data_IF_084082304734
#
_entry.id   IF_084082304734
#
_cell.length_a   1.000
_cell.length_b   1.000
_cell.length_c   1.000
_cell.angle_alpha   90.00
_cell.angle_beta   90.00
_cell.angle_gamma   90.00
#
_symmetry.space_group_name_H-M   'P 1'
#
loop_
_entity.id
_entity.type
_entity.pdbx_description
1 polymer ?
#
# COMPACT_ATOMS: atom_id res chain seq x y z
N UNK A 1 -1.83 15.09 -7.95
CA UNK A 1 -1.41 14.61 -6.24
C UNK A 1 -0.93 13.42 -6.88
N UNK A 2 0.60 12.83 -6.20
CA UNK A 2 1.48 11.73 -6.25
C UNK A 2 1.47 10.73 -5.90
N UNK A 3 1.59 9.54 -6.60
CA UNK A 3 0.47 8.24 -5.81
C UNK A 3 1.80 7.95 -4.62
N UNK A 4 2.84 8.29 -5.07
CA UNK A 4 3.65 7.58 -4.56
C UNK A 4 3.71 8.42 -2.87
N UNK A 5 2.84 9.58 -2.75
CA UNK A 5 3.11 10.34 -1.97
C UNK A 5 2.04 9.80 -0.66
N UNK A 6 0.92 9.42 -1.49
CA UNK A 6 -0.65 8.77 -0.76
C UNK A 6 -0.23 8.13 -0.17
N UNK A 7 0.79 6.91 -1.32
CA UNK A 7 1.24 5.48 -0.87
C UNK A 7 1.84 5.46 0.32
N UNK A 8 2.97 6.27 0.79
CA UNK A 8 3.69 5.99 1.34
C UNK A 8 2.90 6.54 3.03
N UNK A 9 1.76 7.91 2.80
CA UNK A 9 1.04 8.30 4.18
C UNK A 9 0.21 7.00 4.14
N UNK A 10 -0.60 6.21 3.49
CA UNK A 10 -1.40 4.67 4.01
C UNK A 10 -0.60 4.08 4.37
N UNK A 11 0.70 3.41 3.51
CA UNK A 11 1.42 2.07 4.42
C UNK A 11 1.95 3.12 5.80
N UNK A 12 2.50 4.02 6.05
CA UNK A 12 2.99 4.46 7.31
C UNK A 12 2.05 4.21 8.31
N UNK A 13 1.47 5.29 8.17
CA UNK A 13 0.30 6.02 9.00
C UNK A 13 -0.95 5.34 9.60
N UNK A 14 -1.26 4.35 8.29
CA UNK A 14 -2.63 3.75 8.51
C UNK A 14 -2.15 2.17 8.61
N UNK A 15 -1.28 1.37 7.25
CA UNK A 15 -1.29 0.10 7.51
C UNK A 15 -0.26 -0.02 8.55
N UNK A 16 0.37 0.62 9.27
CA UNK A 16 1.59 0.20 9.95
C UNK A 16 2.89 -0.41 9.51
N UNK A 17 2.85 -0.14 7.95
CA UNK A 17 3.80 -1.03 7.27
C UNK A 17 5.43 -0.18 6.89
N UNK A 18 6.38 -0.84 6.34
CA UNK A 18 7.17 -0.25 5.69
C UNK A 18 7.09 0.09 4.46
N UNK A 19 6.85 1.49 3.88
CA UNK A 19 7.02 1.85 2.56
C UNK A 19 7.96 1.48 1.69
N UNK A 20 7.77 1.28 0.01
CA UNK A 20 9.03 1.17 -1.16
C UNK A 20 9.92 -0.34 -0.05
N UNK A 21 9.66 -1.38 -0.11
CA UNK A 21 10.20 -2.31 0.62
C UNK A 21 10.67 -2.84 -0.11
N UNK A 22 12.17 -2.96 -0.11
CA UNK A 22 13.36 -3.90 -1.19
C UNK A 22 13.33 -5.32 -1.16
N UNK A 23 13.20 -5.70 -2.13
CA UNK A 23 13.40 -7.81 -2.03
C UNK A 23 14.37 -7.75 -3.36
N UNK A 24 14.65 -8.93 -3.16
CA UNK A 24 15.70 -9.65 -4.08
C UNK A 24 15.09 -11.09 -4.13
N UNK A 25 15.07 -11.50 -5.55
CA UNK A 25 14.91 -12.65 -5.84
C UNK A 25 15.64 -13.36 -6.77
N UNK A 26 15.23 -14.54 -7.13
CA UNK A 26 16.06 -15.18 -8.23
C UNK A 26 15.61 -16.00 -9.12
N UNK A 27 15.74 -15.53 -11.06
CA UNK A 27 14.61 -16.08 -11.29
C UNK A 27 15.23 -16.44 -12.67
N UNK A 28 14.98 -17.76 -12.96
CA UNK A 28 16.02 -18.50 -14.27
C UNK A 28 15.54 -18.08 -15.77
N UNK A 29 16.36 -17.18 -15.96
CA UNK A 29 16.03 -16.41 -17.26
C UNK A 29 16.99 -16.67 -18.69
N UNK A 30 16.51 -16.74 -19.79
CA UNK A 30 17.55 -17.39 -20.82
C UNK A 30 18.56 -18.09 -20.50
N UNK A 31 18.04 -19.31 -20.08
CA UNK A 31 19.08 -20.41 -19.86
C UNK A 31 20.28 -20.00 -18.53
N UNK A 32 20.00 -18.81 -17.99
CA UNK A 32 20.94 -18.78 -16.47
C UNK A 32 20.09 -18.39 -15.42
N UNK A 33 20.94 -18.90 -14.13
CA UNK A 33 20.07 -18.19 -12.64
C UNK A 33 20.60 -16.32 -13.28
N UNK A 34 19.47 -15.47 -12.80
CA UNK A 34 19.67 -13.94 -12.61
C UNK A 34 19.23 -13.40 -11.30
N UNK A 35 19.95 -12.66 -10.44
CA UNK A 35 19.27 -12.28 -9.62
C UNK A 35 18.38 -10.72 -9.73
N UNK A 36 17.31 -10.55 -9.17
CA UNK A 36 16.59 -9.54 -9.72
C UNK A 36 16.31 -8.66 -8.46
N UNK A 37 16.10 -7.66 -8.29
CA UNK A 37 15.23 -6.53 -7.41
C UNK A 37 13.50 -5.81 -7.97
N UNK A 38 13.21 -6.22 -6.70
CA UNK A 38 11.64 -5.28 -6.82
C UNK A 38 11.40 -4.39 -6.04
N UNK A 39 10.46 -3.69 -5.59
CA UNK A 39 9.74 -3.03 -4.63
C UNK A 39 8.66 -3.17 -4.36
N UNK A 40 8.10 -2.92 -3.10
CA UNK A 40 6.67 -3.42 -3.14
C UNK A 40 6.61 -2.18 -2.09
N UNK A 41 4.71 -1.42 -3.09
CA UNK A 41 4.42 -0.07 -2.29
C UNK A 41 4.67 -0.21 -0.91
N UNK A 42 4.04 -1.20 -0.02
CA UNK A 42 4.03 -1.47 1.69
C UNK A 42 3.85 -3.06 1.92
N UNK A 43 4.29 -3.04 3.00
CA UNK A 43 4.89 -4.55 3.24
C UNK A 43 4.72 -4.18 5.11
N UNK A 44 3.90 -5.41 5.50
CA UNK A 44 3.39 -5.38 6.91
C UNK A 44 3.31 -6.69 7.30
N UNK A 45 3.60 -7.01 8.70
CA UNK A 45 4.37 -8.32 9.14
C UNK A 45 2.91 -9.84 8.67
N UNK A 46 2.20 -9.08 7.93
CA UNK A 46 0.90 -10.30 7.00
C UNK A 46 0.68 -10.49 6.02
N UNK A 47 0.71 -8.91 5.40
CA UNK A 47 0.32 -8.99 3.99
C UNK A 47 1.10 -7.63 3.14
N UNK A 48 1.32 -7.85 1.78
CA UNK A 48 2.31 -7.00 1.05
C UNK A 48 0.91 -6.54 0.33
N UNK A 49 1.54 -5.34 0.07
CA UNK A 49 0.05 -4.27 -0.51
C UNK A 49 0.92 -3.56 -1.94
N UNK A 50 -0.16 -3.50 -3.00
CA UNK A 50 0.19 -2.82 -3.92
C UNK A 50 -1.08 -1.67 -4.09
N UNK A 51 -0.42 -0.66 -4.49
CA UNK A 51 -1.55 0.52 -4.40
C UNK A 51 -2.07 1.32 -6.12
N UNK A 52 -2.91 1.65 -6.00
CA UNK A 52 -3.37 2.22 -7.59
C UNK A 52 -4.56 3.62 -7.09
N UNK A 53 -3.71 4.51 -8.38
CA UNK A 53 -5.00 5.64 -8.39
C UNK A 53 -6.58 4.70 -8.88
N UNK A 54 -7.73 5.41 -9.06
CA UNK A 54 -8.70 5.55 -9.53
C UNK A 54 -8.83 5.83 -11.15
N UNK A 55 -7.82 5.55 -11.84
CA UNK A 55 -7.65 5.35 -13.11
C UNK A 55 -6.81 3.82 -13.58
N UNK A 56 -6.64 4.33 -15.08
CA UNK A 56 -6.18 3.12 -15.78
C UNK A 56 -5.26 2.18 -15.12
N UNK A 57 -3.71 2.95 -14.49
CA UNK A 57 -2.84 2.48 -13.91
C UNK A 57 -2.88 1.92 -12.87
N UNK A 58 -4.18 1.48 -11.88
CA UNK A 58 -4.44 0.45 -10.76
C UNK A 58 -4.58 -0.75 -11.68
N UNK A 59 -4.59 -1.17 -13.12
CA UNK A 59 -5.31 -2.76 -13.03
C UNK A 59 -3.40 -3.12 -13.16
N UNK A 60 -2.37 -2.71 -13.02
CA UNK A 60 -1.61 -3.00 -12.47
C UNK A 60 -0.84 -3.75 -11.39
N UNK A 61 -1.62 -3.08 -10.20
CA UNK A 61 -1.40 -3.65 -9.07
C UNK A 61 -1.97 -4.88 -7.92
N UNK A 62 -3.11 -5.59 -9.12
CA UNK A 62 -3.63 -7.03 -9.18
C UNK A 62 -2.18 -7.94 -9.70
N UNK A 63 -1.80 -7.86 -10.67
CA UNK A 63 -0.15 -8.56 -11.11
C UNK A 63 0.87 -8.23 -9.64
N UNK A 64 0.76 -7.14 -9.79
CA UNK A 64 2.18 -6.50 -8.55
C UNK A 64 2.35 -7.16 -7.56
N UNK A 65 0.82 -7.32 -6.83
CA UNK A 65 0.46 -7.57 -5.47
C UNK A 65 0.59 -9.28 -5.66
N UNK A 66 0.15 -10.31 -6.55
CA UNK A 66 0.22 -10.92 -6.80
C UNK A 66 2.13 -11.90 -7.00
N UNK A 67 2.58 -11.31 -7.71
CA UNK A 67 4.66 -10.94 -7.56
C UNK A 67 4.65 -11.06 -6.26
N UNK A 68 4.05 -9.90 -5.79
CA UNK A 68 4.46 -9.52 -4.37
C UNK A 68 4.19 -10.09 -3.35
N UNK A 69 3.97 -10.80 -3.27
CA UNK A 69 2.75 -12.29 -2.00
C UNK A 69 3.72 -13.82 -2.42
N UNK A 70 4.19 -13.96 -4.10
CA UNK A 70 4.92 -15.01 -4.17
C UNK A 70 6.37 -14.66 -3.65
N UNK A 71 7.18 -13.35 -4.10
CA UNK A 71 8.49 -13.13 -3.13
C UNK A 71 8.42 -13.29 -2.08
N UNK A 72 7.34 -12.19 -1.07
CA UNK A 72 7.53 -12.57 0.21
C UNK A 72 6.76 -13.65 1.12
N UNK A 73 6.13 -14.26 0.46
CA UNK A 73 5.12 -14.99 1.43
C UNK A 73 4.42 -14.39 1.99
N UNK A 74 3.67 -13.66 1.67
CA UNK A 74 2.41 -12.46 2.32
C UNK A 74 1.52 -13.01 1.34
N UNK A 75 0.36 -12.68 2.75
CA UNK A 75 -1.18 -12.55 2.01
C UNK A 75 -1.02 -11.02 0.70
N UNK A 76 -1.18 -10.82 -0.41
CA UNK A 76 -1.67 -10.07 -1.12
C UNK A 76 -2.80 -9.37 -0.65
N UNK A 77 -2.89 -7.86 -1.45
CA UNK A 77 -4.02 -6.76 -1.45
C UNK A 77 -3.54 -5.49 -1.90
N UNK A 78 -4.66 -5.22 -2.01
CA UNK A 78 -4.90 -3.82 -3.16
C UNK A 78 -5.15 -2.64 -2.25
N UNK A 79 -4.73 -1.70 -2.60
CA UNK A 79 -5.45 -0.32 -2.03
C UNK A 79 -5.91 0.69 -3.16
N UNK A 80 -7.34 0.95 -3.74
CA UNK A 80 -7.63 2.00 -4.39
C UNK A 80 -6.92 3.24 -4.11
N UNK A 81 -6.98 4.27 -4.52
CA UNK A 81 -6.99 5.37 -3.73
C UNK A 81 -7.51 6.29 -4.91
N UNK A 82 -8.65 7.01 -4.40
CA UNK A 82 -9.74 7.49 -4.93
C UNK A 82 -9.52 9.22 -4.62
N UNK A 83 -9.40 9.43 -6.07
CA UNK A 83 -8.69 10.61 -6.09
C UNK A 83 -10.08 11.84 -6.61
N UNK A 84 -11.25 11.47 -6.58
CA UNK A 84 -12.33 11.88 -7.43
C UNK A 84 -13.54 11.92 -6.51
N UNK A 85 -13.94 11.06 -5.34
CA UNK A 85 -14.96 10.74 -4.93
C UNK A 85 -15.97 9.96 -5.83
N UNK A 86 -15.47 9.21 -6.46
CA UNK A 86 -16.83 8.85 -7.78
C UNK A 86 -16.46 7.56 -7.82
N UNK A 87 -16.36 6.55 -7.71
CA UNK A 87 -16.41 5.30 -7.93
C UNK A 87 -16.84 5.21 -9.52
N UNK A 88 -15.52 4.54 -10.17
CA UNK A 88 -15.45 4.63 -11.48
C UNK A 88 -14.83 3.12 -12.35
N UNK A 89 -14.76 3.33 -13.93
CA UNK A 89 -14.92 1.46 -14.20
C UNK A 89 -13.99 1.08 -13.56
N UNK A 90 -12.46 1.96 -13.16
CA UNK A 90 -11.58 1.33 -13.34
C UNK A 90 -11.53 0.86 -11.65
N UNK A 91 -11.85 1.25 -10.78
CA UNK A 91 -11.99 0.68 -9.09
C UNK A 91 -12.64 -0.63 -9.33
N UNK A 92 -13.97 -0.45 -10.15
CA UNK A 92 -14.92 -1.23 -10.20
C UNK A 92 -14.50 -3.00 -10.82
N UNK A 93 -14.02 -2.76 -12.11
CA UNK A 93 -12.74 -3.29 -12.72
C UNK A 93 -11.65 -4.22 -11.67
N UNK A 94 -10.69 -3.73 -11.17
CA UNK A 94 -9.73 -3.93 -10.28
C UNK A 94 -10.29 -4.98 -9.49
N UNK A 95 -11.66 -4.10 -8.51
CA UNK A 95 -12.12 -5.32 -7.75
C UNK A 95 -12.70 -6.52 -7.66
N UNK A 96 -13.32 -6.79 -9.18
CA UNK A 96 -13.88 -7.97 -9.51
C UNK A 96 -12.90 -8.64 -10.39
N UNK A 97 -11.66 -8.60 -11.00
CA UNK A 97 -10.19 -9.15 -10.50
C UNK A 97 -10.18 -10.31 -9.77
N UNK A 98 -9.21 -8.61 -8.82
CA UNK A 98 -8.94 -8.91 -7.45
C UNK A 98 -9.86 -9.98 -6.50
N UNK A 99 -11.31 -9.69 -6.49
CA UNK A 99 -12.41 -10.84 -5.79
C UNK A 99 -12.01 -12.06 -6.70
N UNK A 100 -12.32 -12.00 -8.06
CA UNK A 100 -12.20 -13.25 -8.60
C UNK A 100 -10.91 -13.97 -8.01
N UNK A 101 -9.62 -13.54 -8.40
CA UNK A 101 -8.41 -14.39 -7.36
C UNK A 101 -7.97 -14.16 -5.95
N UNK A 102 -8.99 -13.73 -5.15
CA UNK A 102 -9.07 -14.06 -3.59
C UNK A 102 -8.09 -13.03 -3.26
N UNK A 103 -7.42 -11.74 -3.66
CA UNK A 103 -7.13 -11.19 -3.19
C UNK A 103 -7.94 -9.76 -2.34
N UNK A 104 -7.99 -9.51 -2.00
CA UNK A 104 -8.31 -8.21 -0.94
C UNK A 104 -7.88 -7.13 -1.14
N UNK A 105 -9.40 -6.20 -1.34
CA UNK A 105 -8.92 -4.89 -2.07
C UNK A 105 -9.51 -3.77 -0.71
N UNK A 106 -8.93 -2.54 -0.53
CA UNK A 106 -9.79 -1.50 0.26
C UNK A 106 -9.57 -0.12 -0.76
N UNK A 107 -10.59 0.52 -0.58
CA UNK A 107 -10.84 2.24 -0.81
C UNK A 107 -10.10 2.96 0.13
N UNK A 108 -9.40 3.77 -0.40
CA UNK A 108 -8.84 5.25 0.48
C UNK A 108 -9.01 6.37 0.20
N UNK A 109 -10.09 7.21 0.04
CA UNK A 109 -9.91 8.75 -0.49
C UNK A 109 -8.79 9.43 -0.18
N UNK A 110 -8.44 10.13 -1.04
CA UNK A 110 -6.98 10.77 -1.10
C UNK A 110 -6.90 12.34 -0.08
N UNK A 111 -8.50 12.86 0.35
CA UNK A 111 -8.46 13.81 1.49
C UNK A 111 -9.00 12.83 2.50
N UNK A 112 -8.89 11.64 2.70
CA UNK A 112 -9.08 11.00 4.31
C UNK A 112 -7.43 10.33 4.78
N UNK A 113 -6.89 10.23 3.36
CA UNK A 113 -5.07 10.10 3.61
C UNK A 113 -4.49 11.42 4.43
N UNK A 114 -4.62 12.89 3.47
CA UNK A 114 -3.80 13.95 3.72
C UNK A 114 -4.78 14.62 5.27
N UNK A 115 -6.12 14.35 5.55
CA UNK A 115 -6.32 14.65 6.50
C UNK A 115 -5.70 14.09 7.80
N UNK A 116 -5.38 12.52 7.44
CA UNK A 116 -5.07 11.34 8.92
C UNK A 116 -3.56 11.99 8.79
N UNK A 117 -2.64 12.33 7.99
CA UNK A 117 -1.30 12.78 8.15
C UNK A 117 -1.29 13.97 8.91
N UNK A 118 -2.43 14.57 8.71
CA UNK A 118 -2.33 16.45 9.27
C UNK A 118 -2.77 16.30 10.47
N UNK A 119 -3.53 15.05 11.15
CA UNK A 119 -3.69 15.11 12.57
C UNK A 119 -3.47 13.45 13.30
N UNK A 120 -2.35 13.03 12.92
CA UNK A 120 -1.65 12.08 13.21
C UNK A 120 -0.91 12.18 14.64
N UNK A 121 -0.22 13.46 14.73
CA UNK A 121 0.53 14.23 16.01
C UNK A 121 -0.69 14.07 16.71
N UNK A 122 -1.84 14.84 16.48
CA UNK A 122 -2.57 14.88 17.81
C UNK A 122 -3.71 13.50 18.73
N UNK A 123 -3.15 12.16 17.72
CA UNK A 123 -3.27 10.85 18.20
C UNK A 123 -2.85 10.17 18.73
N UNK A 124 -1.10 10.47 18.22
CA UNK A 124 0.20 9.65 19.18
C UNK A 124 1.04 10.41 19.58
N UNK A 125 0.75 11.89 19.89
CA UNK A 125 1.56 12.37 20.84
C UNK A 125 1.54 11.81 22.45
N UNK A 126 2.67 11.86 23.37
CA UNK A 126 2.30 11.60 24.63
C UNK A 126 1.86 12.74 25.14
N UNK A 127 0.94 12.74 26.34
CA UNK A 127 0.33 13.85 26.73
C UNK A 127 1.39 14.55 27.41
N UNK A 128 0.82 15.86 27.45
CA UNK A 128 1.88 16.88 27.84
C UNK A 128 2.47 16.49 29.13
N UNK A 129 3.59 16.05 30.01
CA UNK A 129 3.98 15.70 31.22
C UNK A 129 3.39 16.90 32.04
N UNK A 130 2.84 16.47 33.04
CA UNK A 130 2.23 17.94 34.17
C UNK A 130 3.68 18.15 35.12
N UNK A 131 3.68 19.76 34.45
CA UNK A 131 5.18 20.66 35.08
C UNK A 131 5.21 20.24 36.73
N UNK A 132 4.19 19.59 37.43
CA UNK A 132 4.09 19.30 38.71
C UNK A 132 4.97 17.74 38.95
N UNK A 133 5.33 17.05 38.19
CA UNK A 133 5.98 15.74 38.07
C UNK A 133 7.45 15.77 37.83
N UNK A 134 7.87 17.01 37.49
CA UNK A 134 9.32 17.19 37.04
C UNK A 134 10.05 17.35 38.54
N UNK A 135 10.35 16.82 39.55
CA UNK A 135 11.75 16.22 40.70
C UNK A 135 11.80 15.29 40.42
#
# INVERSE_FOLDING_TARGET
MNEDLLGAILCVLVLKGEAESHHRYENFSYGELGEYSTYFDCETDTHVWEFGLDRRSSFDSLHQAGVAADISGKIPAIAIIDTNRTEDRFEMQVEKAARYFGVEVQTYTADYLIRWQMTDYLRNYPDPVPASLGR
#
